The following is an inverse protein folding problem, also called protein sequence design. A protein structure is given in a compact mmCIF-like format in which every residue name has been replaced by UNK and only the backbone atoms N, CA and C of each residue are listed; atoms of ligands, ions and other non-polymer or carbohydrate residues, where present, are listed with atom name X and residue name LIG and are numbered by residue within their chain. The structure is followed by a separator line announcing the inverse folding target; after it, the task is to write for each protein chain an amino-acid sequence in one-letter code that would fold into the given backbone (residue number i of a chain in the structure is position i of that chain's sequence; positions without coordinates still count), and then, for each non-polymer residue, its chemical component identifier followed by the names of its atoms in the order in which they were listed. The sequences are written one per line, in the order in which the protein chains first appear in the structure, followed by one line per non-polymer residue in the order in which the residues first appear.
data_IF_862485313179
#
_entry.id   IF_862485313179
#
_cell.length_a   1.000
_cell.length_b   1.000
_cell.length_c   1.000
_cell.angle_alpha   90.00
_cell.angle_beta   90.00
_cell.angle_gamma   90.00
#
_symmetry.space_group_name_H-M   'P 1'
#
loop_
_entity.id
_entity.type
_entity.pdbx_description
1 polymer ?
#
# COMPACT_ATOMS: atom_id res chain seq x y z
N UNK A 1 3.24 15.34 17.84
CA UNK A 1 2.86 15.64 16.50
C UNK A 1 1.43 14.79 15.86
N UNK A 2 0.36 16.08 15.45
CA UNK A 2 -1.02 15.43 14.26
C UNK A 2 -0.02 14.80 13.18
N UNK A 3 -0.76 14.37 12.26
CA UNK A 3 -0.27 14.43 10.99
C UNK A 3 -0.53 15.63 10.10
N UNK A 4 0.69 16.07 9.60
CA UNK A 4 0.63 17.55 8.70
C UNK A 4 -0.13 17.13 7.14
N UNK A 5 -0.69 18.24 6.32
CA UNK A 5 -0.98 18.33 5.17
C UNK A 5 0.54 18.06 4.31
N UNK A 6 1.97 18.45 4.60
CA UNK A 6 2.95 17.84 4.12
C UNK A 6 3.39 16.25 4.59
N UNK A 7 2.68 15.31 5.21
CA UNK A 7 2.77 14.24 5.51
C UNK A 7 1.76 13.34 4.80
N UNK A 8 0.48 13.86 4.68
CA UNK A 8 -0.36 13.58 3.63
C UNK A 8 -0.07 13.44 2.13
N UNK A 9 0.77 14.62 1.90
CA UNK A 9 1.39 14.66 0.23
C UNK A 9 2.32 13.81 0.25
N UNK A 10 3.28 13.82 1.51
CA UNK A 10 4.95 12.17 1.27
C UNK A 10 4.06 11.28 1.49
N UNK A 11 2.63 10.98 1.86
CA UNK A 11 2.45 9.23 1.56
C UNK A 11 1.52 8.66 0.57
N UNK A 12 1.04 9.93 0.03
CA UNK A 12 -0.19 9.79 -1.45
C UNK A 12 1.23 9.56 -2.71
N UNK A 13 2.21 10.83 -2.60
CA UNK A 13 3.49 10.07 -3.56
C UNK A 13 3.79 9.19 -3.00
N UNK A 14 4.70 8.57 -2.26
CA UNK A 14 4.74 7.39 -2.14
C UNK A 14 4.19 6.22 -2.34
N UNK A 15 2.76 6.21 -1.46
CA UNK A 15 2.22 4.44 -2.57
C UNK A 15 1.91 5.04 -3.88
N UNK A 16 1.19 6.53 -4.69
CA UNK A 16 1.12 6.84 -5.65
C UNK A 16 2.18 5.92 -6.96
N UNK A 17 3.62 6.37 -6.01
CA UNK A 17 4.78 5.85 -6.98
C UNK A 17 5.14 4.25 -7.34
N UNK A 18 4.20 3.15 -5.94
CA UNK A 18 4.25 2.01 -6.43
C UNK A 18 2.88 1.86 -7.38
N UNK A 19 1.96 2.12 -7.27
CA UNK A 19 0.70 2.22 -7.31
C UNK A 19 0.15 2.41 -9.07
N UNK A 20 0.35 3.85 -9.29
CA UNK A 20 -0.28 4.18 -10.27
C UNK A 20 0.24 5.75 -11.44
N UNK A 21 1.70 5.68 -10.68
CA UNK A 21 2.56 7.09 -10.91
C UNK A 21 1.91 8.37 -10.65
N UNK A 22 2.52 9.30 -11.66
CA UNK A 22 1.87 10.76 -10.92
C UNK A 22 0.57 11.59 -10.77
N UNK A 23 -0.64 10.68 -11.00
CA UNK A 23 -2.10 11.07 -10.54
C UNK A 23 -2.97 10.09 -9.51
N UNK A 24 -2.37 9.85 -8.79
CA UNK A 24 -2.47 8.89 -7.40
C UNK A 24 -4.18 8.67 -7.05
N UNK A 25 -4.76 9.77 -7.64
CA UNK A 25 -6.27 10.33 -6.89
C UNK A 25 -7.24 9.96 -8.10
N UNK A 26 -6.55 9.79 -8.98
CA UNK A 26 -7.66 9.08 -10.51
C UNK A 26 -7.24 7.58 -10.51
N UNK A 27 -6.31 6.82 -10.31
CA UNK A 27 -6.51 5.48 -10.10
C UNK A 27 -7.89 4.92 -10.40
N UNK A 28 -7.38 4.17 -11.58
CA UNK A 28 -8.92 3.53 -11.55
C UNK A 28 -8.22 2.09 -12.93
N UNK A 29 -8.45 1.02 -11.91
CA UNK A 29 -8.09 -0.35 -12.14
C UNK A 29 -9.13 -1.36 -12.53
N UNK A 30 -9.08 -2.21 -13.31
CA UNK A 30 -10.52 -3.47 -13.33
C UNK A 30 -9.85 -4.58 -12.41
N UNK A 31 -10.46 -5.96 -12.62
CA UNK A 31 -10.78 -7.16 -11.90
C UNK A 31 -9.93 -7.72 -12.67
N UNK A 32 -8.73 -7.69 -11.74
CA UNK A 32 -7.46 -8.29 -12.15
C UNK A 32 -7.06 -9.53 -10.60
N UNK A 33 -7.88 -8.88 -9.37
CA UNK A 33 -7.57 -9.89 -8.13
C UNK A 33 -8.76 -10.32 -7.66
N UNK A 34 -10.07 -10.26 -8.45
CA UNK A 34 -11.66 -10.48 -7.74
C UNK A 34 -12.43 -9.10 -7.29
N UNK A 35 -11.60 -8.13 -7.14
CA UNK A 35 -12.23 -7.20 -6.41
C UNK A 35 -13.05 -5.86 -7.24
N UNK A 36 -13.07 -6.44 -8.78
CA UNK A 36 -13.89 -6.12 -9.23
C UNK A 36 -13.80 -4.23 -9.92
N UNK A 37 -13.70 -3.45 -8.98
CA UNK A 37 -12.87 -2.70 -9.63
C UNK A 37 -12.30 -1.58 -8.74
N UNK A 38 -10.89 -1.34 -8.62
CA UNK A 38 -10.21 -0.25 -7.75
C UNK A 38 -9.85 0.82 -8.18
N UNK A 39 -9.92 1.72 -7.51
CA UNK A 39 -10.14 3.24 -7.61
C UNK A 39 -9.27 4.25 -6.74
N UNK A 40 -9.10 4.96 -7.16
CA UNK A 40 -8.10 6.43 -6.04
C UNK A 40 -6.56 6.05 -5.61
N UNK A 41 -6.03 6.48 -4.18
CA UNK A 41 -4.82 6.49 -3.85
C UNK A 41 -5.01 5.37 -3.29
N UNK A 42 -5.70 4.68 -2.75
CA UNK A 42 -5.32 3.81 -1.46
C UNK A 42 -6.35 1.85 -2.34
N UNK A 43 -6.40 2.61 -3.73
CA UNK A 43 -7.16 1.52 -4.43
C UNK A 43 -8.41 0.98 -3.77
N UNK A 44 -9.45 1.79 -3.29
CA UNK A 44 -10.43 1.53 -2.72
C UNK A 44 -11.64 0.65 -3.73
N UNK A 45 -12.30 -0.30 -3.48
CA UNK A 45 -12.32 -1.12 -4.62
C UNK A 45 -14.11 -2.01 -3.77
N UNK A 46 -14.74 -2.49 -4.37
CA UNK A 46 -15.97 -2.78 -4.30
C UNK A 46 -15.78 -4.34 -3.49
N UNK A 47 -15.53 -5.04 -3.84
CA UNK A 47 -14.88 -6.32 -3.01
C UNK A 47 -14.82 -6.44 -1.67
N UNK A 48 -14.34 -5.28 -0.94
CA UNK A 48 -13.90 -5.29 0.11
C UNK A 48 -14.79 -4.35 0.61
N UNK A 49 -16.01 -3.91 0.02
CA UNK A 49 -16.49 -2.82 0.93
C UNK A 49 -15.99 -1.16 0.97
N UNK A 50 -15.31 -1.08 0.43
CA UNK A 50 -13.78 0.06 0.92
C UNK A 50 -14.45 1.05 0.25
N UNK A 51 -14.82 1.26 -1.38
CA UNK A 51 -15.73 1.72 -2.32
C UNK A 51 -16.85 2.51 -1.77
N UNK A 52 -17.68 1.86 -1.40
CA UNK A 52 -18.65 1.94 -1.42
C UNK A 52 -19.31 2.83 -0.28
N UNK A 53 -19.19 3.18 0.79
CA UNK A 53 -19.34 4.26 2.04
C UNK A 53 -18.76 5.34 1.61
N UNK A 54 -17.35 5.72 0.81
CA UNK A 54 -17.47 7.14 0.11
C UNK A 54 -18.24 7.17 -0.70
N UNK A 55 -18.64 6.65 -1.62
CA UNK A 55 -19.63 7.06 -2.89
C UNK A 55 -21.01 7.39 -1.97
N UNK A 56 -21.29 6.55 -1.18
CA UNK A 56 -22.48 7.11 -0.36
C UNK A 56 -22.56 8.43 0.45
N UNK A 57 -21.14 8.22 0.61
CA UNK A 57 -21.20 9.64 1.45
C UNK A 57 -21.13 11.25 0.57
N UNK A 58 -20.14 10.48 -0.93
CA UNK A 58 -20.40 11.57 -1.79
C UNK A 58 -22.08 11.94 -2.49
N UNK A 59 -22.74 10.85 -2.72
CA UNK A 59 -24.17 11.13 -2.66
C UNK A 59 -24.50 11.00 -4.10
N UNK A 60 -25.87 10.67 -4.30
CA UNK A 60 -25.92 10.32 -6.04
C UNK A 60 -26.05 11.43 -6.77
N UNK A 61 -25.94 12.74 -6.58
CA UNK A 61 -26.39 13.65 -7.38
C UNK A 61 -24.45 14.30 -8.10
N UNK A 62 -23.67 13.91 -6.82
CA UNK A 62 -22.30 13.86 -7.31
C UNK A 62 -21.89 12.72 -8.40
N UNK A 63 -22.22 11.46 -8.26
CA UNK A 63 -22.21 10.23 -8.62
C UNK A 63 -22.17 10.66 -10.25
N UNK A 64 -23.83 11.00 -10.58
CA UNK A 64 -24.38 11.24 -11.91
C UNK A 64 -23.73 12.45 -13.14
N UNK A 65 -23.38 13.60 -11.66
CA UNK A 65 -22.84 14.81 -12.45
C UNK A 65 -21.29 14.11 -13.07
N UNK A 66 -20.72 14.06 -12.55
CA UNK A 66 -19.48 13.10 -13.17
C UNK A 66 -19.03 11.63 -13.46
N UNK A 67 -20.20 10.71 -13.52
CA UNK A 67 -20.36 9.86 -14.24
C UNK A 67 -21.67 9.77 -15.17
N UNK A 68 -21.80 10.38 -16.13
CA UNK A 68 -23.01 10.59 -16.95
C UNK A 68 -23.52 9.70 -18.07
N UNK A 69 -22.79 8.69 -18.46
CA UNK A 69 -22.94 7.22 -19.11
C UNK A 69 -23.63 6.09 -17.65
N UNK A 70 -22.68 6.02 -16.74
CA UNK A 70 -22.47 5.18 -16.07
C UNK A 70 -23.14 5.52 -14.09
N UNK A 71 -23.08 6.53 -14.27
CA UNK A 71 -23.49 6.95 -12.45
C UNK A 71 -24.61 5.79 -12.11
N UNK A 72 -25.87 6.37 -12.62
CA UNK A 72 -26.72 4.99 -12.36
C UNK A 72 -26.31 3.86 -12.03
N UNK A 73 -25.45 3.21 -13.08
CA UNK A 73 -25.09 1.52 -12.76
C UNK A 73 -24.19 1.92 -11.58
N UNK A 74 -23.07 2.83 -11.57
CA UNK A 74 -22.05 3.27 -9.85
C UNK A 74 -23.03 3.58 -8.80
N UNK A 75 -24.08 4.04 -9.01
CA UNK A 75 -24.41 4.26 -7.64
C UNK A 75 -25.43 3.19 -7.09
N UNK A 76 -25.84 2.37 -8.16
CA UNK A 76 -26.50 0.97 -7.28
C UNK A 76 -25.30 0.21 -7.11
N UNK A 77 -23.92 -0.14 -7.80
CA UNK A 77 -23.19 -0.96 -7.41
C UNK A 77 -22.69 -0.42 -6.15
N UNK A 78 -22.72 0.99 -5.25
CA UNK A 78 -22.13 1.31 -4.31
C UNK A 78 -23.50 0.82 -3.44
N UNK A 79 -24.46 0.88 -3.68
CA UNK A 79 -25.22 0.97 -2.59
C UNK A 79 -26.03 -0.24 -2.10
N UNK A 80 -26.25 -0.97 -3.65
CA UNK A 80 -26.30 -2.31 -3.57
C UNK A 80 -25.70 -3.34 -2.71
N UNK A 81 -25.87 -5.20 -2.23
CA UNK A 81 -25.23 -5.90 -1.55
C UNK A 81 -23.65 -6.09 -2.62
N UNK A 82 -22.72 -6.49 -2.30
CA UNK A 82 -21.54 -6.51 -2.70
C UNK A 82 -21.36 -6.99 -3.85
N UNK A 83 -22.08 -8.60 -3.68
CA UNK A 83 -22.42 -9.22 -5.13
C UNK A 83 -23.08 -8.59 -6.14
N UNK A 84 -23.73 -7.91 -5.67
CA UNK A 84 -24.62 -7.39 -6.99
C UNK A 84 -23.87 -6.02 -7.60
N UNK A 85 -23.18 -5.10 -6.77
CA UNK A 85 -21.70 -4.11 -7.14
C UNK A 85 -20.76 -4.94 -8.14
N UNK A 86 -20.30 -6.14 -8.01
CA UNK A 86 -19.43 -6.48 -8.40
C UNK A 86 -19.92 -6.72 -9.73
N UNK A 87 -20.95 -7.50 -9.84
CA UNK A 87 -21.81 -7.78 -11.30
C UNK A 87 -22.00 -7.12 -12.20
N UNK A 88 -21.92 -5.55 -11.96
CA UNK A 88 -22.00 -4.40 -12.25
C UNK A 88 -21.05 -3.89 -12.67
N UNK A 89 -20.19 -3.12 -11.92
CA UNK A 89 -19.01 -3.64 -12.42
C UNK A 89 -17.96 -4.11 -13.16
N UNK A 90 -18.40 -5.49 -13.22
CA UNK A 90 -17.65 -6.66 -13.91
C UNK A 90 -18.12 -6.15 -15.86
N UNK A 91 -19.50 -6.07 -15.60
CA UNK A 91 -19.84 -5.39 -16.75
C UNK A 91 -19.19 -4.19 -17.94
N UNK A 92 -18.17 -3.51 -17.03
CA UNK A 92 -17.43 -2.43 -17.65
C UNK A 92 -16.17 -2.75 -18.51
N UNK A 93 -15.94 -3.72 -18.10
CA UNK A 93 -14.73 -4.45 -18.83
C UNK A 93 -14.68 -5.64 -19.55
N UNK A 94 -13.49 -5.99 -20.42
CA UNK A 94 -12.84 -6.75 -20.84
C UNK A 94 -12.03 -7.77 -20.45
N UNK A 95 -11.57 -9.23 -20.51
CA UNK A 95 -10.69 -9.69 -19.51
C UNK A 95 -10.01 -8.78 -18.43
N UNK A 96 -11.04 -8.77 -17.39
CA UNK A 96 -10.83 -8.38 -16.14
C UNK A 96 -9.84 -6.44 -16.36
N UNK A 97 -9.76 -5.96 -17.99
CA UNK A 97 -9.28 -4.48 -17.76
C UNK A 97 -10.82 -3.44 -17.95
N UNK A 98 -10.83 -2.08 -17.70
CA UNK A 98 -11.47 -1.37 -17.76
C UNK A 98 -11.62 -1.07 -19.38
N UNK A 99 -13.07 -0.81 -19.85
CA UNK A 99 -13.10 -0.29 -21.09
C UNK A 99 -12.73 1.11 -20.51
N UNK A 100 -12.78 1.76 -21.56
CA UNK A 100 -12.18 3.22 -21.85
C UNK A 100 -13.17 4.48 -21.53
N UNK A 101 -14.78 4.23 -21.61
CA UNK A 101 -15.70 5.24 -21.30
C UNK A 101 -15.80 4.80 -19.56
N UNK A 102 -16.28 3.63 -18.77
CA UNK A 102 -16.26 3.76 -17.80
C UNK A 102 -15.25 3.81 -17.18
N UNK A 103 -13.87 3.92 -17.75
CA UNK A 103 -12.77 4.43 -16.96
C UNK A 103 -12.82 5.77 -16.69
N UNK A 104 -12.64 6.32 -17.48
CA UNK A 104 -12.82 7.89 -18.09
C UNK A 104 -13.78 8.50 -17.03
N UNK A 105 -15.04 8.31 -16.79
CA UNK A 105 -16.06 8.58 -15.48
C UNK A 105 -15.42 8.55 -14.82
N UNK A 106 -15.01 6.92 -13.81
CA UNK A 106 -14.34 6.89 -13.00
C UNK A 106 -13.23 7.96 -12.46
N UNK A 107 -12.43 8.09 -13.32
CA UNK A 107 -11.36 8.97 -13.04
C UNK A 107 -12.08 10.36 -13.23
N UNK A 108 -12.95 11.01 -13.43
CA UNK A 108 -13.91 12.06 -13.44
C UNK A 108 -14.29 12.26 -12.24
N UNK A 109 -15.04 11.40 -11.39
CA UNK A 109 -15.48 10.98 -10.68
C UNK A 109 -14.55 11.12 -9.19
N UNK A 110 -13.98 10.27 -8.98
CA UNK A 110 -12.71 10.50 -8.26
C UNK A 110 -11.64 11.40 -7.84
N UNK A 111 -11.42 12.63 -9.03
CA UNK A 111 -10.97 14.13 -9.58
C UNK A 111 -11.90 14.73 -9.24
N UNK A 112 -13.47 14.84 -8.39
CA UNK A 112 -13.95 15.54 -8.45
C UNK A 112 -13.94 16.43 -6.98
N UNK A 113 -13.86 17.70 -6.93
CA UNK A 113 -13.79 18.36 -5.61
C UNK A 113 -14.14 17.14 -4.30
N UNK A 114 -15.56 16.65 -4.22
CA UNK A 114 -15.88 16.31 -2.77
C UNK A 114 -15.67 14.68 -2.69
N UNK A 115 -15.41 13.94 -3.87
CA UNK A 115 -14.42 12.92 -3.54
C UNK A 115 -12.84 12.73 -3.28
N UNK A 116 -12.63 14.12 -3.41
CA UNK A 116 -10.74 14.65 -3.45
C UNK A 116 -10.85 14.47 -1.79
N UNK A 117 -11.84 15.98 -1.29
CA UNK A 117 -11.99 15.78 0.22
C UNK A 117 -12.18 14.28 0.68
N UNK A 118 -13.33 13.41 0.62
CA UNK A 118 -13.32 12.16 1.54
C UNK A 118 -12.54 11.41 1.09
N UNK A 119 -11.75 11.37 -0.19
CA UNK A 119 -10.35 10.38 -0.09
C UNK A 119 -8.93 11.07 1.05
N UNK A 120 -9.31 12.30 0.94
CA UNK A 120 -8.04 12.80 1.91
C UNK A 120 -8.36 12.66 3.61
N UNK A 121 -10.10 12.86 3.82
CA UNK A 121 -10.36 12.07 5.20
C UNK A 121 -9.80 10.82 5.53
N UNK A 122 -9.91 9.83 4.60
CA UNK A 122 -10.28 8.81 4.67
C UNK A 122 -8.55 8.28 4.35
N UNK A 123 -7.75 8.72 3.51
CA UNK A 123 -6.40 8.84 3.97
C UNK A 123 -5.63 9.09 5.53
N UNK A 124 -6.24 10.62 5.80
CA UNK A 124 -5.63 10.78 6.91
C UNK A 124 -6.03 9.67 8.11
N UNK A 125 -7.68 9.37 8.38
CA UNK A 125 -7.71 8.42 9.67
C UNK A 125 -6.39 7.02 8.96
N UNK A 126 -5.86 6.54 7.93
CA UNK A 126 -4.97 5.63 7.75
C UNK A 126 -3.68 6.07 8.06
N UNK A 127 -3.20 7.45 7.87
CA UNK A 127 -2.34 7.79 8.39
C UNK A 127 -2.12 8.09 9.91
N UNK A 128 -3.46 8.36 10.33
CA UNK A 128 -3.42 8.59 11.93
C UNK A 128 -2.88 7.14 12.79
N UNK A 129 -3.23 5.97 12.14
CA UNK A 129 -3.20 4.89 12.67
C UNK A 129 -1.45 4.40 13.13
N UNK A 130 -1.21 4.88 10.71
CA UNK A 130 0.76 4.52 11.10
C UNK A 130 1.41 5.76 12.14
N UNK A 131 0.81 6.47 11.99
CA UNK A 131 1.69 7.66 12.89
C UNK A 131 1.92 6.80 14.49
N UNK A 132 0.15 6.62 14.68
CA UNK A 132 0.36 5.72 15.96
C UNK A 132 1.27 4.74 16.17
N UNK A 133 1.34 3.54 15.29
CA UNK A 133 2.28 2.01 14.81
C UNK A 133 3.82 2.84 15.39
N UNK A 134 4.13 4.09 14.25
CA UNK A 134 5.44 4.52 14.35
C UNK A 134 6.09 5.31 15.86
N UNK A 135 5.04 5.73 16.47
CA UNK A 135 5.32 6.81 17.83
C UNK A 135 5.68 5.51 18.50
N UNK A 136 4.56 4.60 18.44
CA UNK A 136 5.23 3.33 19.63
C UNK A 136 6.37 2.63 19.23
N UNK A 137 6.44 2.77 17.80
CA UNK A 137 7.79 1.82 17.35
C UNK A 137 9.26 2.77 17.90
N UNK A 138 9.62 4.13 17.74
CA UNK A 138 10.19 4.89 18.09
C UNK A 138 10.54 4.88 19.58
N UNK A 139 9.46 4.37 20.55
CA UNK A 139 9.56 4.89 21.97
C UNK A 139 10.11 3.48 22.11
N UNK A 140 9.59 2.02 21.79
CA UNK A 140 10.15 0.78 21.86
C UNK A 140 11.47 0.86 21.58
N UNK A 141 11.86 1.57 20.39
CA UNK A 141 13.37 1.13 19.66
C UNK A 141 14.59 1.88 20.74
N UNK A 142 14.07 2.93 20.97
CA UNK A 142 15.25 4.11 21.60
C UNK A 142 14.74 5.22 22.51
N UNK A 143 13.00 5.36 22.92
CA UNK A 143 12.54 6.38 23.52
C UNK A 143 12.81 7.43 23.02
N UNK A 144 12.84 7.45 21.57
CA UNK A 144 12.70 8.47 20.44
C UNK A 144 11.32 9.06 19.83
N UNK A 145 11.46 10.36 18.50
CA UNK A 145 10.36 10.07 18.20
C UNK A 145 10.46 9.44 16.93
N UNK A 146 9.35 9.20 16.29
CA UNK A 146 9.33 8.90 14.63
C UNK A 146 10.22 9.90 13.98
N UNK A 147 10.45 8.60 13.05
CA UNK A 147 11.00 9.56 11.28
C UNK A 147 10.04 9.68 10.67
N UNK A 148 10.51 10.51 9.71
CA UNK A 148 9.19 10.16 8.35
C UNK A 148 9.69 8.98 7.20
N UNK A 149 10.65 8.16 7.17
CA UNK A 149 10.62 6.81 6.75
C UNK A 149 9.80 5.84 8.01
N UNK A 150 9.49 5.82 9.12
CA UNK A 150 8.98 5.26 10.20
C UNK A 150 7.43 5.17 9.87
N UNK A 151 6.69 6.67 9.44
CA UNK A 151 6.04 6.60 9.14
C UNK A 151 5.15 6.27 8.21
N UNK A 152 5.80 6.58 6.97
CA UNK A 152 5.76 5.67 5.38
C UNK A 152 5.74 4.41 5.35
N UNK A 153 6.88 3.74 6.28
CA UNK A 153 6.99 2.17 6.51
C UNK A 153 5.34 1.77 6.81
N UNK A 154 4.89 2.46 8.05
CA UNK A 154 3.71 1.99 8.85
C UNK A 154 2.19 2.11 8.28
N UNK A 155 2.69 3.48 7.58
CA UNK A 155 1.41 3.63 6.57
C UNK A 155 1.57 2.74 5.25
N UNK A 156 1.98 2.22 4.67
CA UNK A 156 2.65 1.06 3.40
C UNK A 156 1.87 -0.32 4.33
N UNK A 157 2.58 -0.23 5.40
CA UNK A 157 2.06 -1.75 6.02
C UNK A 157 0.30 -1.43 6.61
N UNK A 158 -0.16 -0.18 6.80
CA UNK A 158 -1.40 -0.34 7.25
C UNK A 158 -2.54 -0.23 6.06
N UNK A 159 -2.18 0.10 4.84
CA UNK A 159 -3.11 0.27 3.49
C UNK A 159 -2.93 -1.21 3.12
N UNK A 160 -1.46 -1.70 2.98
CA UNK A 160 -1.46 -2.95 2.55
C UNK A 160 -1.94 -3.92 2.87
N UNK A 161 -1.85 -3.93 4.28
CA UNK A 161 -1.79 -5.31 5.16
C UNK A 161 -3.13 -5.00 5.87
N UNK A 162 -3.54 -4.04 6.64
CA UNK A 162 -4.47 -3.70 7.14
C UNK A 162 -3.63 -3.47 9.23
N UNK A 163 -2.81 -4.39 9.51
CA UNK A 163 -2.12 -4.36 10.61
C UNK A 163 -0.44 -4.55 10.97
N UNK A 164 -0.05 -4.34 11.73
CA UNK A 164 1.46 -5.51 12.08
C UNK A 164 1.16 -6.97 12.57
N UNK A 165 -0.17 -7.17 12.48
CA UNK A 165 -0.36 -8.49 13.10
C UNK A 165 0.52 -9.00 14.64
N UNK A 166 0.32 -7.63 15.55
CA UNK A 166 1.36 -7.91 16.95
C UNK A 166 2.51 -8.14 17.06
N UNK A 167 3.31 -7.89 15.54
CA UNK A 167 4.91 -8.05 15.60
C UNK A 167 4.93 -6.32 16.20
N UNK A 168 6.37 -6.33 16.78
CA UNK A 168 7.10 -4.86 17.20
C UNK A 168 8.55 -5.05 17.31
N UNK A 169 8.82 -4.12 17.81
CA UNK A 169 10.38 -3.56 18.60
C UNK A 169 11.23 -5.29 18.78
N UNK A 170 10.14 -5.77 20.01
CA UNK A 170 10.82 -6.44 20.83
C UNK A 170 11.17 -7.77 19.64
N UNK A 171 9.99 -8.40 18.81
CA UNK A 171 10.52 -9.17 17.89
C UNK A 171 11.55 -9.40 16.91
N UNK A 172 11.77 -8.17 16.62
CA UNK A 172 13.13 -7.71 15.90
C UNK A 172 14.53 -7.54 16.30
N UNK A 173 14.35 -7.40 17.80
CA UNK A 173 15.44 -7.34 18.80
C UNK A 173 15.49 -8.85 19.79
N UNK A 174 14.99 -9.82 19.09
CA UNK A 174 14.64 -11.14 19.05
C UNK A 174 15.15 -11.93 18.06
N UNK A 175 14.39 -11.25 16.95
CA UNK A 175 15.13 -12.06 16.09
C UNK A 175 16.90 -11.65 15.60
N UNK A 176 17.08 -10.20 16.03
CA UNK A 176 18.21 -9.85 15.56
C UNK A 176 19.73 -10.64 16.73
N UNK A 177 18.73 -11.10 17.81
CA UNK A 177 19.72 -11.76 19.39
C UNK A 177 19.48 -13.32 18.41
N UNK A 178 18.95 -13.76 17.62
CA UNK A 178 18.59 -15.10 17.25
C UNK A 178 19.74 -15.28 15.94
N UNK A 179 19.55 -14.39 15.39
CA UNK A 179 20.65 -14.14 14.13
C UNK A 179 22.02 -14.23 14.55
N UNK A 180 22.40 -13.82 15.49
CA UNK A 180 23.90 -13.10 15.90
C UNK A 180 24.43 -11.68 15.35
N UNK A 181 25.08 -11.20 15.85
CA UNK A 181 25.75 -9.89 15.99
C UNK A 181 25.93 -10.33 14.34
N UNK A 182 25.44 -8.64 13.57
CA UNK A 182 25.78 -8.16 12.45
C UNK A 182 24.87 -9.06 11.03
N UNK A 183 24.33 -10.26 11.39
CA UNK A 183 24.10 -10.79 10.42
C UNK A 183 22.51 -11.07 10.59
N UNK A 184 21.76 -9.97 10.59
CA UNK A 184 20.30 -10.25 10.74
C UNK A 184 19.49 -10.00 9.19
N UNK A 185 20.20 -8.96 8.61
CA UNK A 185 20.50 -8.60 7.27
C UNK A 185 20.43 -9.97 6.21
N UNK A 186 21.86 -9.89 6.59
CA UNK A 186 22.62 -11.45 6.03
C UNK A 186 20.82 -12.51 5.53
N UNK A 187 20.53 -12.91 7.11
CA UNK A 187 19.37 -13.96 6.85
C UNK A 187 18.25 -13.69 5.10
N UNK A 188 17.95 -11.98 6.17
CA UNK A 188 16.84 -11.56 5.10
C UNK A 188 17.48 -11.85 3.73
N UNK A 189 18.06 -11.34 3.23
CA UNK A 189 18.78 -11.23 1.79
C UNK A 189 18.99 -12.86 1.33
N UNK A 190 19.86 -13.87 2.57
CA UNK A 190 19.62 -15.26 1.90
C UNK A 190 18.16 -15.72 1.84
N UNK A 191 17.33 -15.76 2.48
CA UNK A 191 15.51 -16.33 2.01
C UNK A 191 16.04 -15.47 1.26
N UNK A 192 15.87 -14.07 0.44
CA UNK A 192 15.25 -13.37 -0.26
C UNK A 192 15.49 -14.27 -1.90
N UNK A 193 17.32 -13.97 -2.03
CA UNK A 193 18.20 -15.05 -2.54
C UNK A 193 17.72 -16.06 -3.21
N UNK A 194 17.22 -16.94 -2.20
CA UNK A 194 16.70 -18.41 -2.02
C UNK A 194 15.39 -18.43 -2.87
N UNK A 195 14.30 -17.21 -2.99
CA UNK A 195 13.34 -17.34 -3.32
C UNK A 195 13.12 -18.11 -4.93
N UNK A 196 12.08 -18.99 -5.68
CA UNK A 196 11.92 -19.43 -6.69
C UNK A 196 11.15 -18.93 -7.29
N UNK A 197 10.23 -19.37 -8.61
CA UNK A 197 9.14 -19.16 -8.96
C UNK A 197 7.48 -19.01 -8.55
N UNK A 198 7.65 -19.92 -7.79
CA UNK A 198 6.49 -20.34 -6.79
C UNK A 198 6.22 -18.73 -5.59
N UNK A 199 7.28 -18.14 -5.84
CA UNK A 199 6.78 -16.37 -5.20
C UNK A 199 6.30 -15.73 -5.84
N UNK A 200 5.53 -14.98 -5.70
CA UNK A 200 5.49 -13.03 -6.18
C UNK A 200 6.53 -12.75 -5.82
N UNK A 201 7.13 -11.93 -7.36
CA UNK A 201 8.19 -10.47 -7.03
C UNK A 201 9.91 -11.18 -6.77
N UNK A 202 9.66 -12.48 -7.23
CA UNK A 202 11.06 -13.45 -6.88
C UNK A 202 12.55 -12.53 -7.96
N UNK A 203 12.07 -12.45 -8.44
CA UNK A 203 12.97 -11.16 -9.66
C UNK A 203 13.53 -9.99 -8.90
N UNK A 204 12.84 -9.67 -8.14
CA UNK A 204 12.89 -8.46 -7.37
C UNK A 204 13.61 -8.57 -5.71
N UNK A 205 13.20 -9.69 -5.61
CA UNK A 205 13.86 -10.60 -4.52
C UNK A 205 15.41 -10.21 -4.28
N UNK A 206 15.92 -11.39 -5.52
CA UNK A 206 17.60 -11.47 -6.20
C UNK A 206 17.97 -10.21 -6.01
N UNK A 207 17.20 -9.65 -7.06
CA UNK A 207 18.14 -8.33 -6.93
C UNK A 207 18.10 -7.43 -5.81
N UNK A 208 17.23 -7.44 -5.01
CA UNK A 208 17.03 -6.73 -3.55
C UNK A 208 18.07 -6.94 -2.48
N UNK A 209 17.97 -8.39 -2.82
CA UNK A 209 18.57 -9.43 -1.77
C UNK A 209 20.62 -8.80 -2.17
N UNK A 210 20.44 -8.40 -3.69
CA UNK A 210 21.77 -8.12 -3.26
C UNK A 210 22.27 -6.58 -3.37
N UNK A 211 21.36 -5.55 -3.04
CA UNK A 211 21.04 -4.67 -3.31
C UNK A 211 21.77 -3.92 -2.01
N UNK A 212 20.51 -4.79 -0.77
CA UNK A 212 20.64 -4.52 0.52
C UNK A 212 21.68 -4.98 1.57
N UNK A 213 22.48 -6.56 0.72
CA UNK A 213 23.35 -6.59 1.88
C UNK A 213 24.72 -5.80 1.35
N UNK A 214 24.95 -5.84 3.11
CA UNK A 214 26.36 -5.01 3.10
C UNK A 214 25.78 -3.62 2.96
N UNK A 215 24.49 -2.85 2.56
CA UNK A 215 24.44 -1.81 2.71
C UNK A 215 23.36 -0.73 3.51
N UNK A 216 22.67 -1.80 3.97
CA UNK A 216 21.74 -1.24 5.29
C UNK A 216 22.00 -1.61 6.89
N UNK A 217 22.12 -0.43 7.01
CA UNK A 217 22.46 -0.24 8.58
C UNK A 217 21.88 0.37 9.63
N UNK A 218 22.11 0.74 10.54
CA UNK A 218 21.28 1.28 11.84
C UNK A 218 19.56 0.87 11.88
N UNK A 219 19.08 1.67 11.70
CA UNK A 219 17.40 1.75 11.71
C UNK A 219 16.64 1.24 10.66
N UNK A 220 17.76 1.09 9.34
CA UNK A 220 17.14 0.29 8.10
C UNK A 220 17.27 -0.81 8.24
N UNK A 221 18.24 -1.92 9.24
CA UNK A 221 18.52 -2.79 9.52
C UNK A 221 16.95 -3.62 9.92
N UNK A 222 16.60 -2.66 11.38
CA UNK A 222 15.33 -2.92 12.16
C UNK A 222 13.73 -2.88 11.41
N UNK A 223 14.06 -2.35 10.41
CA UNK A 223 12.66 -1.62 9.77
C UNK A 223 12.82 -3.27 8.33
N UNK A 224 13.63 -3.57 8.14
CA UNK A 224 14.16 -4.59 7.19
C UNK A 224 13.53 -5.97 7.88
N UNK A 225 14.16 -6.11 8.47
CA UNK A 225 13.86 -7.36 9.67
C UNK A 225 12.20 -6.99 10.23
N UNK A 226 12.08 -6.23 10.54
CA UNK A 226 10.62 -5.46 10.45
C UNK A 226 9.62 -5.97 9.62
N UNK A 227 9.88 -5.77 8.29
CA UNK A 227 9.62 -6.41 6.82
C UNK A 227 9.30 -8.04 6.76
N UNK A 228 10.87 -8.27 6.62
CA UNK A 228 10.97 -9.36 6.77
C UNK A 228 9.70 -10.46 7.51
N UNK A 229 9.77 -9.85 8.66
CA UNK A 229 8.61 -10.97 10.12
C UNK A 229 7.41 -10.50 9.52
N UNK A 230 7.32 -9.30 8.92
CA UNK A 230 5.38 -9.17 8.57
C UNK A 230 5.32 -9.72 7.34
N UNK A 231 6.60 -9.54 6.20
CA UNK A 231 6.13 -10.81 5.36
C UNK A 231 5.92 -12.36 5.23
N UNK A 232 6.14 -13.03 6.37
CA UNK A 232 6.28 -14.11 6.80
C UNK A 232 4.56 -13.99 7.52
N UNK A 233 3.87 -13.09 7.64
CA UNK A 233 2.41 -13.56 8.26
C UNK A 233 1.80 -13.45 6.83
N UNK A 234 2.05 -13.19 6.02
CA UNK A 234 1.32 -13.25 4.75
C UNK A 234 1.08 -14.26 4.00
N UNK A 235 0.22 -14.81 2.75
CA UNK A 235 -0.17 -16.02 2.23
C UNK A 235 1.56 -16.80 1.62
N UNK A 236 2.06 -17.34 1.55
CA UNK A 236 3.09 -18.21 1.34
C UNK A 236 3.53 -17.59 -0.59
N UNK A 237 2.77 -17.38 -1.19
CA UNK A 237 3.07 -17.05 -2.43
C UNK A 237 3.56 -15.31 -2.63
N UNK A 238 2.70 -14.50 -1.53
CA UNK A 238 2.80 -13.13 -1.61
C UNK A 238 4.10 -12.33 -0.54
N UNK A 239 4.92 -13.49 0.00
CA UNK A 239 5.88 -13.33 1.04
C UNK A 239 6.90 -12.08 0.14
N UNK A 240 8.11 -12.84 -1.21
CA UNK A 240 8.58 -12.32 -1.85
C UNK A 240 8.46 -10.93 -2.20
N UNK A 241 6.60 -10.47 -2.74
CA UNK A 241 6.79 -9.26 -2.94
C UNK A 241 5.81 -8.36 -1.74
N UNK A 242 5.60 -8.66 -0.65
CA UNK A 242 5.62 -7.67 0.25
C UNK A 242 6.45 -7.53 1.44
N UNK A 243 7.79 -8.25 1.22
CA UNK A 243 8.80 -7.81 1.51
C UNK A 243 9.54 -6.88 0.62
N UNK A 244 9.44 -7.23 -0.93
CA UNK A 244 10.43 -6.13 -1.87
C UNK A 244 9.93 -4.83 -1.91
N UNK A 245 8.23 -4.89 -1.78
CA UNK A 245 7.77 -3.29 -1.20
C UNK A 245 8.44 -2.95 0.41
N UNK A 246 8.12 -3.50 1.22
CA UNK A 246 8.38 -2.77 2.11
C UNK A 246 10.22 -2.82 2.71
N UNK A 247 10.91 -3.51 2.39
CA UNK A 247 12.41 -3.68 2.37
C UNK A 247 12.84 -2.34 1.72
N UNK A 248 12.34 -1.99 0.41
CA UNK A 248 12.21 -0.97 -0.42
C UNK A 248 12.23 0.76 0.30
N UNK A 249 11.30 0.25 0.89
CA UNK A 249 10.83 1.88 1.82
C UNK A 249 11.82 1.26 3.27
N UNK A 250 11.92 0.11 4.14
CA UNK A 250 12.97 0.27 5.08
C UNK A 250 14.98 0.87 4.98
N UNK A 251 15.48 0.12 3.32
CA UNK A 251 16.60 0.35 3.02
C UNK A 251 16.64 1.79 1.82
N UNK A 252 15.25 2.76 1.92
CA UNK A 252 15.07 3.39 1.05
C UNK A 252 15.68 3.51 -0.41
N UNK A 253 15.70 1.87 -1.10
CA UNK A 253 15.93 1.77 -2.35
C UNK A 253 15.72 0.08 -2.61
N UNK A 254 15.54 0.12 -3.82
CA UNK A 254 15.07 -1.40 -4.19
C UNK A 254 14.17 -1.48 -5.43
N UNK A 255 13.62 -2.59 -5.85
CA UNK A 255 12.91 -2.95 -7.08
C UNK A 255 11.77 -3.57 -6.80
N UNK A 256 10.37 -2.95 -6.92
CA UNK A 256 9.02 -3.53 -6.93
C UNK A 256 8.61 -3.95 -8.17
N UNK A 257 8.15 -4.85 -8.36
CA UNK A 257 7.13 -4.84 -9.58
C UNK A 257 8.28 -4.45 -11.02
N UNK A 258 9.48 -5.23 -11.58
CA UNK A 258 10.67 -4.79 -12.10
C UNK A 258 10.98 -3.46 -11.80
N UNK A 259 10.82 -2.33 -11.47
CA UNK A 259 10.98 -0.86 -11.32
C UNK A 259 12.29 -0.72 -10.27
N UNK A 260 13.30 0.07 -10.36
CA UNK A 260 14.18 0.26 -9.74
C UNK A 260 13.70 1.78 -8.81
N UNK A 261 13.60 1.80 -7.46
CA UNK A 261 13.06 3.19 -6.80
C UNK A 261 14.23 3.58 -5.79
N UNK A 262 13.98 4.81 -5.72
CA UNK A 262 15.40 5.37 -4.80
C UNK A 262 14.33 6.33 -4.10
N UNK A 263 14.42 6.64 -2.63
CA UNK A 263 14.14 7.29 -2.32
C UNK A 263 14.97 7.85 -0.74
N UNK A 264 16.15 7.99 -1.37
CA UNK A 264 17.26 8.46 -0.41
C UNK A 264 16.45 9.93 -0.32
N UNK A 265 16.22 11.04 -1.38
CA UNK A 265 15.56 12.27 -0.99
C UNK A 265 14.11 12.25 -0.16
N UNK A 266 13.90 11.52 -0.11
CA UNK A 266 12.48 11.73 0.41
C UNK A 266 12.55 11.45 2.36
N UNK A 267 13.79 11.05 2.72
CA UNK A 267 13.33 10.95 4.41
C UNK A 267 14.74 11.38 4.78
#
# INVERSE_FOLDING_TARGET
MSITAEDIKLLTDLVGRFENGEKPYLGATGDFDGQGISCGVLQWNIGQNSLQPMIREAGEAVVMANMPEFGKAMWRACTAATPQGLSIVRGWQSHGKLLQNPRRELQQLMGSPRLRELQDDRIRAVAERAETLAKSWAVARNGGVRTRQQLVFFFDVVTQNGSMKDLGFADVSAFKTAAGTGRADDLVCDWLAGLDDNFWGWKDAHRNAALWRDTTTGEDVDLLVLAYLRAQKSTLKARGDVLNRKGTIATRRGHVHGTPYDFADLF
#
